data_IF_377860944910
#
_entry.id   IF_377860944910
#
_cell.length_a   1.000
_cell.length_b   1.000
_cell.length_c   1.000
_cell.angle_alpha   90.00
_cell.angle_beta   90.00
_cell.angle_gamma   90.00
#
_symmetry.space_group_name_H-M   'P 1'
#
loop_
_entity.id
_entity.type
_entity.pdbx_description
1 polymer ?
#
# COMPACT_ATOMS: atom_id res chain seq x y z
N UNK A 1 15.32 3.53 10.89
CA UNK A 1 15.01 2.56 9.78
C UNK A 1 15.15 1.34 10.93
N UNK A 2 14.45 0.30 11.19
CA UNK A 2 14.49 -0.82 11.78
C UNK A 2 14.61 -2.28 10.74
N UNK A 3 15.98 -2.47 11.55
CA UNK A 3 15.87 -4.67 10.27
C UNK A 3 14.79 -4.85 10.66
N UNK A 4 14.28 -5.90 9.78
CA UNK A 4 13.46 -6.61 10.27
C UNK A 4 12.22 -7.42 8.88
N UNK A 5 11.23 -7.95 8.97
CA UNK A 5 10.00 -8.41 7.80
C UNK A 5 9.11 -7.70 8.09
N UNK A 6 8.22 -6.97 7.60
CA UNK A 6 7.32 -6.21 7.72
C UNK A 6 6.02 -6.94 7.72
N UNK A 7 5.78 -8.04 7.59
CA UNK A 7 4.77 -8.79 8.11
C UNK A 7 5.09 -9.48 9.03
N UNK A 8 5.86 -8.82 10.04
CA UNK A 8 5.97 -9.46 11.58
C UNK A 8 5.73 -8.16 12.16
N UNK A 9 5.40 -7.05 11.79
CA UNK A 9 4.87 -5.79 12.60
C UNK A 9 3.88 -6.36 13.44
N UNK A 10 3.76 -5.66 14.82
CA UNK A 10 2.65 -5.84 15.92
C UNK A 10 1.27 -5.24 15.01
N UNK A 11 -0.11 -6.05 15.58
CA UNK A 11 -0.97 -6.24 15.24
C UNK A 11 -1.67 -4.44 15.39
N UNK A 12 -1.48 -3.65 15.87
CA UNK A 12 -1.71 -2.54 15.96
C UNK A 12 -1.12 -1.50 14.79
N UNK A 13 -0.12 -2.18 14.15
CA UNK A 13 0.07 -1.61 12.96
C UNK A 13 -0.27 -1.84 11.50
N UNK A 14 -1.02 -0.87 10.75
CA UNK A 14 -1.27 -0.79 9.42
C UNK A 14 0.04 -1.07 8.52
N UNK A 15 -0.05 -2.27 7.61
CA UNK A 15 0.94 -2.31 7.03
C UNK A 15 0.88 -1.51 5.31
N UNK A 16 1.82 -0.51 4.99
CA UNK A 16 2.00 -0.20 3.54
C UNK A 16 2.51 0.06 3.01
N UNK A 17 2.43 -0.33 1.47
CA UNK A 17 3.33 -0.46 0.38
C UNK A 17 2.81 0.42 -0.80
N UNK A 18 3.60 0.23 -2.17
CA UNK A 18 3.64 0.96 -3.46
C UNK A 18 2.95 -0.15 -4.19
N UNK A 19 1.36 0.35 -5.01
CA UNK A 19 1.12 -0.47 -5.64
C UNK A 19 0.91 0.38 -7.26
N UNK A 20 0.76 -0.77 -8.63
CA UNK A 20 0.20 -0.06 -9.73
C UNK A 20 -1.72 -0.05 -9.73
N UNK A 21 -2.03 0.32 -10.42
CA UNK A 21 -3.72 0.82 -10.42
C UNK A 21 -4.06 -0.81 -11.41
N UNK A 22 -3.13 -1.50 -11.63
CA UNK A 22 -3.71 -3.02 -12.28
C UNK A 22 -3.84 -3.94 -11.12
N UNK A 23 -3.09 -3.50 -9.97
CA UNK A 23 -2.57 -4.52 -8.79
C UNK A 23 -2.14 -6.06 -9.42
N UNK A 24 -1.50 -5.86 -10.46
CA UNK A 24 -0.67 -7.00 -10.99
C UNK A 24 0.09 -7.54 -9.68
N UNK A 25 0.93 -6.83 -8.73
CA UNK A 25 1.92 -7.31 -7.81
C UNK A 25 2.69 -8.41 -7.95
N UNK A 26 3.60 -8.06 -9.22
CA UNK A 26 4.59 -9.51 -9.66
C UNK A 26 5.73 -9.32 -8.59
N UNK A 27 5.96 -8.47 -8.02
CA UNK A 27 7.72 -8.77 -7.46
C UNK A 27 7.64 -8.22 -6.45
N UNK A 28 8.72 -8.19 -5.57
CA UNK A 28 8.89 -7.48 -4.27
C UNK A 28 8.23 -7.97 -3.17
N UNK A 29 8.36 -6.93 -2.32
CA UNK A 29 7.39 -6.86 -1.22
C UNK A 29 5.75 -6.86 -1.50
N UNK A 30 5.31 -6.48 -2.62
CA UNK A 30 4.61 -6.40 -3.31
C UNK A 30 3.67 -7.61 -3.33
N UNK A 31 4.02 -8.91 -4.37
CA UNK A 31 4.32 -9.93 -4.31
C UNK A 31 3.62 -10.53 -3.07
N UNK A 32 4.77 -10.70 -2.11
CA UNK A 32 4.25 -10.96 -0.98
C UNK A 32 2.88 -10.81 -0.15
N UNK A 33 2.46 -9.32 -0.36
CA UNK A 33 1.24 -8.84 0.03
C UNK A 33 0.10 -9.38 -1.10
N UNK A 34 0.28 -9.80 -2.52
CA UNK A 34 -0.38 -10.17 -3.40
C UNK A 34 -0.59 -12.10 -2.68
N UNK A 35 0.36 -12.96 -2.28
CA UNK A 35 0.53 -13.92 -1.45
C UNK A 35 -0.55 -14.30 -0.63
N UNK A 36 -0.01 -13.32 0.39
CA UNK A 36 -0.70 -13.81 2.05
C UNK A 36 -2.02 -13.52 2.04
N UNK A 37 -2.55 -12.12 1.35
CA UNK A 37 -4.06 -11.56 1.14
C UNK A 37 -4.96 -11.92 -0.07
N UNK A 38 -4.18 -12.75 -1.09
CA UNK A 38 -4.70 -13.31 -2.44
C UNK A 38 -6.21 -11.71 -2.69
N UNK A 39 -6.28 -10.89 -2.29
CA UNK A 39 -7.36 -9.70 -2.37
C UNK A 39 -7.47 -8.45 -3.73
N UNK A 40 -6.58 -9.12 -4.68
CA UNK A 40 -6.32 -8.61 -6.19
C UNK A 40 -7.91 -7.84 -6.51
N UNK A 41 -8.48 -8.70 -6.10
CA UNK A 41 -10.15 -8.37 -7.22
C UNK A 41 -10.91 -7.46 -6.44
N UNK A 42 -10.82 -7.76 -4.70
CA UNK A 42 -11.47 -6.18 -4.18
C UNK A 42 -10.68 -4.99 -4.09
N UNK A 43 -9.68 -5.16 -4.69
CA UNK A 43 -8.61 -4.10 -4.85
C UNK A 43 -9.14 -3.14 -5.62
N UNK A 44 -9.15 -4.25 -7.01
CA UNK A 44 -9.49 -3.74 -8.17
C UNK A 44 -10.97 -3.25 -8.35
N UNK A 45 -11.89 -4.03 -7.05
CA UNK A 45 -13.27 -3.44 -7.40
C UNK A 45 -13.34 -1.72 -6.33
N UNK A 46 -12.53 -1.66 -5.95
CA UNK A 46 -12.57 -0.16 -5.14
C UNK A 46 -12.38 0.86 -6.38
N UNK A 47 -11.46 0.76 -7.76
CA UNK A 47 -11.88 1.80 -8.94
C UNK A 47 -10.80 2.62 -8.36
N UNK A 48 -9.69 2.87 -7.50
CA UNK A 48 -8.85 3.78 -7.04
C UNK A 48 -8.20 4.12 -8.35
N UNK A 49 -7.86 5.19 -8.41
CA UNK A 49 -6.80 5.81 -9.45
C UNK A 49 -5.39 6.14 -9.08
N UNK A 50 -4.38 6.59 -10.14
CA UNK A 50 -3.54 7.00 -9.37
C UNK A 50 -3.14 8.21 -8.31
N UNK A 51 -2.32 7.81 -7.60
CA UNK A 51 -2.17 9.06 -6.62
C UNK A 51 -3.00 8.78 -5.38
N UNK A 52 -4.10 7.88 -5.46
CA UNK A 52 -4.76 7.16 -4.25
C UNK A 52 -4.59 6.30 -3.76
N UNK A 53 -5.50 6.43 -2.57
CA UNK A 53 -5.00 5.15 -1.44
C UNK A 53 -6.29 3.94 -2.04
N UNK A 54 -6.00 2.65 -2.05
CA UNK A 54 -6.60 1.42 -1.44
C UNK A 54 -6.39 0.78 -0.06
N UNK A 55 -7.74 0.25 0.72
CA UNK A 55 -7.18 -0.65 1.73
C UNK A 55 -8.18 -1.93 1.60
N UNK A 56 -7.67 -2.49 2.82
CA UNK A 56 -7.86 -3.82 2.73
C UNK A 56 -7.90 -4.65 4.43
N UNK A 57 -8.70 -5.19 4.78
CA UNK A 57 -9.17 -5.61 6.26
C UNK A 57 -9.21 -6.83 6.16
N UNK A 58 -7.70 -7.63 6.20
CA UNK A 58 -8.15 -9.29 6.16
C UNK A 58 -6.67 -9.65 6.41
N UNK A 59 -6.21 -10.43 7.21
CA UNK A 59 -6.31 -9.67 8.65
C UNK A 59 -6.08 -9.16 9.22
N UNK A 60 -5.16 -8.43 8.65
CA UNK A 60 -4.63 -7.06 9.16
C UNK A 60 -5.09 -5.86 8.28
N UNK A 61 -4.66 -4.71 8.60
CA UNK A 61 -4.95 -3.38 8.08
C UNK A 61 -3.94 -3.26 7.04
N UNK A 62 -4.61 -3.37 5.59
CA UNK A 62 -3.62 -2.96 4.54
C UNK A 62 -3.77 -1.88 3.35
N UNK A 63 -2.74 -0.65 3.28
CA UNK A 63 -2.94 0.10 2.71
C UNK A 63 -2.03 0.40 1.45
N UNK A 64 -2.51 0.61 0.35
CA UNK A 64 -2.31 0.33 -0.72
C UNK A 64 -1.99 1.58 -1.01
N UNK A 65 -0.89 2.19 -1.92
CA UNK A 65 -0.97 3.84 -2.55
C UNK A 65 -0.21 3.31 -3.95
N UNK A 66 -1.05 4.07 -4.73
CA UNK A 66 -1.41 3.47 -6.06
C UNK A 66 -0.92 4.64 -6.60
N UNK A 67 1.06 4.51 -6.37
CA UNK A 67 1.92 5.04 -7.25
C UNK A 67 2.28 5.31 -8.91
N UNK A 68 1.75 4.26 -9.52
CA UNK A 68 1.55 3.84 -10.68
C UNK A 68 0.88 3.28 -11.68
N UNK A 69 0.73 3.72 -13.08
CA UNK A 69 -0.64 3.00 -14.29
C UNK A 69 -0.49 1.70 -14.21
N UNK A 70 0.87 1.20 -14.20
CA UNK A 70 1.31 -0.18 -14.68
C UNK A 70 2.39 -0.35 -14.06
N UNK A 71 2.41 -1.64 -13.58
CA UNK A 71 3.73 -2.69 -12.47
C UNK A 71 5.05 -2.07 -12.96
N UNK A 72 4.99 -2.43 -14.45
CA UNK A 72 6.83 -1.76 -14.90
C UNK A 72 7.24 -0.18 -15.06
N UNK A 73 5.97 0.59 -14.49
CA UNK A 73 6.12 1.96 -14.63
C UNK A 73 6.87 2.60 -13.69
N UNK A 74 7.64 3.39 -13.46
CA UNK A 74 8.30 4.42 -12.73
C UNK A 74 7.17 5.34 -11.76
N UNK A 75 7.06 5.60 -10.44
CA UNK A 75 6.65 6.45 -9.66
C UNK A 75 6.85 7.48 -10.26
N UNK A 76 6.40 8.82 -10.33
CA UNK A 76 6.99 10.04 -10.32
C UNK A 76 6.48 10.84 -8.74
N UNK A 77 7.69 11.61 -8.40
CA UNK A 77 7.22 12.18 -6.89
C UNK A 77 6.28 12.64 -6.74
N UNK A 78 5.40 13.61 -7.58
CA UNK A 78 4.39 14.13 -7.40
C UNK A 78 3.03 13.19 -7.33
N UNK A 79 3.15 12.01 -8.26
CA UNK A 79 1.75 11.04 -7.28
C UNK A 79 2.16 10.37 -6.53
N UNK A 80 3.58 9.98 -5.91
CA UNK A 80 3.82 9.48 -4.69
C UNK A 80 3.21 10.53 -3.67
N UNK A 81 4.15 11.97 -3.83
CA UNK A 81 3.70 13.00 -2.93
C UNK A 81 2.31 12.93 -2.61
N UNK A 82 1.14 12.82 -3.27
CA UNK A 82 -0.30 12.78 -3.85
C UNK A 82 -0.46 11.68 -2.64
N UNK A 83 -0.12 10.07 -2.91
CA UNK A 83 -0.34 9.18 -1.97
C UNK A 83 -0.17 9.42 -0.69
N UNK A 84 1.20 9.70 -0.46
CA UNK A 84 1.16 10.38 0.68
C UNK A 84 0.12 11.33 1.55
N UNK A 85 -0.39 12.41 0.79
CA UNK A 85 -1.23 13.04 1.49
C UNK A 85 -2.43 11.95 1.91
N UNK A 86 -2.47 11.31 0.96
CA UNK A 86 -4.37 10.61 1.14
C UNK A 86 -4.04 9.64 2.11
N UNK A 87 -3.07 9.19 2.26
CA UNK A 87 -2.62 8.20 3.58
C UNK A 87 -2.45 8.83 4.58
N UNK A 88 -2.12 10.28 5.08
CA UNK A 88 -2.11 10.92 5.87
C UNK A 88 -3.76 11.49 6.14
N UNK A 89 -4.31 11.32 5.16
CA UNK A 89 -5.81 11.82 5.32
C UNK A 89 -6.50 10.60 6.13
N UNK A 90 -6.47 9.64 5.18
CA UNK A 90 -6.68 8.22 5.94
C UNK A 90 -6.51 7.80 7.25
N UNK A 91 -5.35 8.13 7.86
CA UNK A 91 -4.64 7.79 8.92
C UNK A 91 -5.66 8.94 9.93
N UNK A 92 -5.74 10.12 9.85
CA UNK A 92 -6.68 11.18 10.66
C UNK A 92 -8.04 10.56 10.72
N UNK A 93 -8.79 9.94 9.67
CA UNK A 93 -9.84 9.48 9.78
C UNK A 93 -10.33 8.71 11.04
N UNK A 94 -9.22 7.43 10.30
CA UNK A 94 -9.27 6.22 10.61
C UNK A 94 -8.94 6.49 12.23
N UNK A 95 -8.43 6.80 12.93
CA UNK A 95 -7.28 7.11 14.03
C UNK A 95 -6.63 6.05 14.41
N UNK A 96 -5.99 6.04 12.83
CA UNK A 96 -4.74 4.83 12.82
C UNK A 96 -3.28 5.51 13.67
N UNK A 97 -3.06 5.09 14.50
CA UNK A 97 -1.87 5.92 15.15
C UNK A 97 -0.28 4.87 14.97
N UNK A 98 -0.32 3.67 14.20
CA UNK A 98 0.77 3.35 13.57
C UNK A 98 0.97 2.47 12.34
N UNK A 99 1.97 3.13 11.78
CA UNK A 99 2.22 2.58 10.45
C UNK A 99 3.85 1.70 10.24
N UNK A 100 3.31 0.35 9.57
CA UNK A 100 4.68 -0.31 9.28
C UNK A 100 5.11 -0.01 7.25
N UNK A 101 6.27 0.58 7.22
CA UNK A 101 6.00 0.74 5.87
C UNK A 101 7.51 0.03 5.23
N UNK A 102 7.95 -0.13 4.31
CA UNK A 102 9.49 -0.63 3.97
C UNK A 102 10.01 0.42 3.36
N UNK A 103 11.24 0.66 2.92
CA UNK A 103 11.87 1.79 2.06
C UNK A 103 10.63 1.94 0.82
N UNK A 104 10.25 3.33 0.49
CA UNK A 104 9.23 3.34 -0.54
C UNK A 104 9.80 4.48 -1.38
N UNK A 105 9.59 4.36 -2.29
CA UNK A 105 10.03 5.48 -3.65
C UNK A 105 11.21 4.98 -3.96
N UNK A 106 11.80 3.87 -4.04
CA UNK A 106 13.03 3.41 -4.35
C UNK A 106 13.18 3.42 -5.94
#
# INVERSE_FOLDING_TARGET
MTEGNLFEAPAEFSLVHCVSTDFIMSEGIALEFRKRYRSTDVLKGQGKQLGEVATLHLPDENIHLVTKSKFYHKPSYQILWQSLWYLKEYCVNHHDQFLAMPKIGC
#
